data_IF_598612887671
#
_entry.id   IF_598612887671
#
_cell.length_a   1.000
_cell.length_b   1.000
_cell.length_c   1.000
_cell.angle_alpha   90.00
_cell.angle_beta   90.00
_cell.angle_gamma   90.00
#
_symmetry.space_group_name_H-M   'P 1'
#
loop_
_entity.id
_entity.type
_entity.pdbx_description
1 polymer ?
#
# COMPACT_ATOMS: atom_id res chain seq x y z
N UNK A 1 -1.37 -21.37 12.08
CA UNK A 1 -2.29 -20.22 10.83
C UNK A 1 -2.01 -19.17 11.42
N UNK A 2 -1.55 -17.81 11.64
CA UNK A 2 -1.20 -16.69 11.33
C UNK A 2 0.26 -16.24 11.81
N UNK A 3 0.74 -15.91 10.32
CA UNK A 3 2.10 -14.98 10.07
C UNK A 3 1.91 -13.96 9.37
N UNK A 4 0.94 -13.94 8.83
CA UNK A 4 0.29 -12.79 8.04
C UNK A 4 0.48 -10.98 8.14
N UNK A 5 0.44 -11.09 9.61
CA UNK A 5 -0.43 -9.84 9.89
C UNK A 5 0.14 -8.60 10.59
N UNK A 6 1.93 -8.90 10.96
CA UNK A 6 2.63 -8.08 11.36
C UNK A 6 3.40 -6.92 9.79
N UNK A 7 3.74 -7.59 9.29
CA UNK A 7 4.59 -6.39 8.82
C UNK A 7 4.26 -5.55 7.69
N UNK A 8 2.92 -5.40 7.38
CA UNK A 8 2.13 -4.15 6.55
C UNK A 8 0.86 -3.93 7.14
N UNK A 9 1.17 -3.12 8.48
CA UNK A 9 0.24 -2.29 9.26
C UNK A 9 0.24 -0.64 8.32
N UNK A 10 -0.78 -0.15 7.82
CA UNK A 10 -1.82 0.48 6.85
C UNK A 10 -1.24 1.70 7.91
N UNK A 11 -1.38 1.63 9.29
CA UNK A 11 -1.28 2.99 10.21
C UNK A 11 0.37 3.04 10.59
N UNK A 12 1.24 2.15 9.81
CA UNK A 12 2.73 2.30 10.22
C UNK A 12 3.35 3.45 10.00
N UNK A 13 3.72 4.85 10.84
CA UNK A 13 4.59 5.82 10.79
C UNK A 13 6.38 5.27 9.98
N UNK A 14 6.45 4.10 9.68
CA UNK A 14 7.30 3.48 8.99
C UNK A 14 7.28 3.71 6.92
N UNK A 15 6.18 3.31 6.82
CA UNK A 15 5.17 3.47 5.65
C UNK A 15 5.57 4.56 4.85
N UNK A 16 6.10 5.76 5.87
CA UNK A 16 6.48 7.40 4.85
C UNK A 16 7.75 7.65 5.69
N UNK A 17 8.43 8.19 4.79
CA UNK A 17 9.86 8.94 4.57
C UNK A 17 9.79 9.99 5.80
N UNK A 18 10.15 10.89 6.59
CA UNK A 18 10.60 11.90 6.96
C UNK A 18 9.91 13.21 6.15
N UNK A 19 9.97 12.50 4.58
CA UNK A 19 9.87 13.89 3.76
C UNK A 19 8.47 14.01 3.30
N UNK A 20 7.48 12.76 3.48
CA UNK A 20 6.03 12.75 3.67
C UNK A 20 6.00 11.81 2.25
N UNK A 21 6.63 11.39 1.76
CA UNK A 21 6.91 10.09 0.78
C UNK A 21 6.88 8.46 1.66
N UNK A 22 5.78 8.06 0.41
CA UNK A 22 5.55 6.79 0.71
C UNK A 22 6.89 5.92 0.82
N UNK A 23 7.63 5.09 1.60
CA UNK A 23 8.28 4.06 1.31
C UNK A 23 8.50 2.71 0.30
N UNK A 24 9.08 2.08 0.03
CA UNK A 24 8.71 1.19 -0.69
C UNK A 24 8.10 0.30 0.11
N UNK A 25 8.17 0.25 1.72
CA UNK A 25 6.98 -0.50 2.19
C UNK A 25 5.55 -0.25 2.37
N UNK A 26 5.83 0.85 2.63
CA UNK A 26 4.58 1.95 2.20
C UNK A 26 3.70 1.79 1.19
N UNK A 27 4.20 1.75 0.16
CA UNK A 27 3.91 1.45 -1.65
C UNK A 27 3.38 0.19 -1.33
N UNK A 28 4.16 -0.87 -0.96
CA UNK A 28 3.48 -2.35 -0.68
C UNK A 28 2.68 -2.45 -0.14
N UNK A 29 2.31 -1.78 0.67
CA UNK A 29 1.01 -1.91 1.66
C UNK A 29 -0.19 -1.53 1.02
N UNK A 30 -0.04 -0.51 0.27
CA UNK A 30 -0.99 0.41 -0.36
C UNK A 30 -1.55 -0.85 -1.68
N UNK A 31 -0.46 -1.59 -2.26
CA UNK A 31 -0.94 -2.14 -3.24
C UNK A 31 -0.93 -3.96 -2.88
N UNK A 32 -1.04 -4.10 -1.73
CA UNK A 32 -1.63 -5.18 -1.11
C UNK A 32 -2.82 -4.65 -0.60
N UNK A 33 -3.85 -3.71 -0.09
CA UNK A 33 -5.16 -3.65 0.07
C UNK A 33 -5.47 -3.44 -1.36
N UNK A 34 -4.92 -2.82 -2.49
CA UNK A 34 -5.65 -3.19 -3.54
C UNK A 34 -6.33 -4.36 -3.98
N UNK A 35 -4.68 -5.11 -3.58
CA UNK A 35 -5.16 -6.75 -3.89
C UNK A 35 -6.24 -7.53 -3.47
N UNK A 36 -6.59 -6.95 -2.02
CA UNK A 36 -7.56 -7.23 -1.29
C UNK A 36 -9.22 -6.77 -1.79
N UNK A 37 -8.64 -5.70 -2.75
CA UNK A 37 -9.90 -5.06 -3.50
C UNK A 37 -10.32 -3.66 -2.48
N UNK A 38 -9.72 -3.57 -1.77
CA UNK A 38 -10.26 -2.09 -1.22
C UNK A 38 -10.34 -1.27 -1.98
N UNK A 39 -10.77 -0.18 -1.48
CA UNK A 39 -11.01 0.90 -2.56
C UNK A 39 -10.01 2.16 -2.10
N UNK A 40 -9.66 2.98 -3.35
CA UNK A 40 -8.30 4.33 -3.15
C UNK A 40 -8.73 5.06 -2.04
N UNK A 41 -10.02 5.12 -1.55
CA UNK A 41 -10.74 5.90 -0.25
C UNK A 41 -10.16 5.11 0.88
N UNK A 42 -10.62 3.72 0.69
CA UNK A 42 -10.09 3.26 2.23
C UNK A 42 -8.83 3.25 2.20
N UNK A 43 -7.92 2.89 1.54
CA UNK A 43 -6.26 2.96 1.37
C UNK A 43 -5.77 4.29 1.77
N UNK A 44 -6.92 5.69 0.96
CA UNK A 44 -5.94 6.91 2.11
C UNK A 44 -6.53 6.85 3.51
N UNK A 45 -7.46 6.35 3.89
CA UNK A 45 -7.89 6.37 5.33
C UNK A 45 -7.23 5.65 6.24
N UNK A 46 -6.66 4.52 5.76
CA UNK A 46 -5.92 3.31 6.53
C UNK A 46 -4.69 3.38 6.71
N UNK A 47 -4.23 4.22 5.76
CA UNK A 47 -2.56 4.94 5.55
C UNK A 47 -2.61 6.50 5.93
N UNK A 48 -3.56 6.88 6.39
CA UNK A 48 -3.54 8.20 6.38
C UNK A 48 -2.85 9.21 5.16
N UNK A 49 -3.16 8.81 4.17
CA UNK A 49 -2.24 9.52 2.97
C UNK A 49 -3.08 10.17 2.50
N UNK A 50 -2.95 11.27 1.48
CA UNK A 50 -3.81 11.81 0.40
C UNK A 50 -4.62 11.27 -0.17
N UNK A 51 -5.78 11.03 -1.12
CA UNK A 51 -6.39 10.78 -1.63
C UNK A 51 -6.08 10.50 -3.21
N UNK A 52 -5.11 11.77 -3.46
CA UNK A 52 -4.21 12.07 -4.50
C UNK A 52 -2.94 10.57 -4.55
N UNK A 53 -2.86 10.78 -3.16
CA UNK A 53 -1.25 9.70 -3.35
C UNK A 53 -1.54 7.94 -3.74
N UNK A 54 -3.03 8.16 -2.92
CA UNK A 54 -3.91 6.69 -2.97
C UNK A 54 -3.90 6.16 -4.41
N UNK A 55 -4.46 7.67 -5.30
CA UNK A 55 -5.13 7.14 -6.32
C UNK A 55 -3.53 7.03 -7.80
N UNK A 56 -2.74 8.01 -7.36
CA UNK A 56 -0.96 7.84 -8.36
C UNK A 56 -1.05 6.65 -7.85
N UNK A 57 -1.26 5.88 -6.53
CA UNK A 57 -0.45 4.45 -6.52
C UNK A 57 -1.28 3.10 -6.75
N UNK A 58 -2.73 3.81 -6.52
CA UNK A 58 -3.77 2.52 -7.55
C UNK A 58 -3.43 2.30 -9.21
N UNK A 59 -3.04 3.54 -9.89
CA UNK A 59 -3.16 3.62 -10.96
C UNK A 59 -1.11 3.13 -11.40
N UNK A 60 -0.41 3.42 -10.61
CA UNK A 60 0.67 2.39 -10.91
C UNK A 60 0.49 0.93 -10.40
N UNK A 61 -0.10 0.37 -9.00
CA UNK A 61 -0.49 -0.77 -9.04
C UNK A 61 -1.44 -1.53 -10.33
N UNK A 62 -2.12 -0.89 -11.02
CA UNK A 62 -2.92 -1.49 -12.50
C UNK A 62 -1.74 -1.44 -13.54
N UNK A 63 -0.60 -0.50 -13.71
CA UNK A 63 0.15 -1.11 -14.56
C UNK A 63 1.24 -2.51 -14.24
N UNK A 64 1.38 -2.53 -12.59
CA UNK A 64 1.83 -3.26 -12.32
C UNK A 64 1.72 -4.92 -12.59
N UNK A 65 0.36 -5.37 -13.10
CA UNK A 65 -0.38 -6.00 -13.24
C UNK A 65 -1.78 -5.91 -12.65
N UNK A 66 -2.48 -5.26 -11.23
CA UNK A 66 -3.51 -4.80 -10.93
C UNK A 66 -3.09 -6.29 -9.77
N UNK A 67 -4.61 -7.32 -9.50
CA UNK A 67 -4.94 -7.92 -8.47
C UNK A 67 -4.14 -9.25 -9.09
N UNK A 68 -3.24 -9.13 -10.55
CA UNK A 68 -2.58 -10.57 -10.93
C UNK A 68 -0.59 -9.91 -10.76
N UNK A 69 -0.78 -8.97 -10.15
CA UNK A 69 1.04 -8.49 -9.60
C UNK A 69 1.40 -9.18 -8.94
N UNK A 70 2.91 -9.59 -8.82
CA UNK A 70 3.83 -10.66 -8.26
C UNK A 70 4.06 -9.45 -6.86
N UNK A 71 3.64 -9.40 -5.70
CA UNK A 71 3.92 -9.15 -4.28
C UNK A 71 5.58 -9.25 -4.53
N UNK A 72 5.75 -7.96 -3.89
CA UNK A 72 7.10 -7.92 -3.62
C UNK A 72 7.70 -8.29 -2.20
N UNK A 73 8.33 -9.36 -2.32
CA UNK A 73 8.89 -9.39 -1.65
C UNK A 73 10.21 -8.78 -0.91
N UNK A 74 9.72 -8.21 0.30
CA UNK A 74 10.70 -6.91 0.40
C UNK A 74 11.30 -7.88 1.53
N UNK A 75 12.48 -8.25 1.84
CA UNK A 75 13.46 -9.22 2.49
C UNK A 75 13.48 -8.44 3.79
#
# INVERSE_FOLDING_TARGET
VEEQLEKFDPANPHNKTPDGKLTEEGAECCYRMFDEGKSRYTVSQQMKISFAAATHRFNTWRKLGGKKRTPTLLG
#
